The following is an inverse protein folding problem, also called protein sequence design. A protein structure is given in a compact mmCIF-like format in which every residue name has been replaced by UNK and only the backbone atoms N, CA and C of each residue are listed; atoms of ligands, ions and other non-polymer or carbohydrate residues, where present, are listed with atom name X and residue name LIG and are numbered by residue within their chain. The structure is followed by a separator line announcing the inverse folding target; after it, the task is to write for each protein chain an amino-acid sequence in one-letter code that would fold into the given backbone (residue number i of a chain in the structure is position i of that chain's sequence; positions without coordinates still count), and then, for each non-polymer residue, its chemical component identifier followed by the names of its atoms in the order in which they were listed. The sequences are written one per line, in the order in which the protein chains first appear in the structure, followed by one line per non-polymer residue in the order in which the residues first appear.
data_IF_385605808795
#
_entry.id   IF_385605808795
#
_cell.length_a   1.000
_cell.length_b   1.000
_cell.length_c   1.000
_cell.angle_alpha   90.00
_cell.angle_beta   90.00
_cell.angle_gamma   90.00
#
_symmetry.space_group_name_H-M   'P 1'
#
loop_
_entity.id
_entity.type
_entity.pdbx_description
1 polymer ?
#
# COMPACT_ATOMS: atom_id res chain seq x y z
N UNK A 1 -0.92 -0.74 8.73
CA UNK A 1 -0.22 -1.63 7.80
C UNK A 1 0.39 -0.83 6.54
N UNK A 2 1.09 -2.08 5.64
CA UNK A 2 1.72 -1.43 4.73
C UNK A 2 1.41 -1.69 3.41
N UNK A 3 1.08 -1.66 2.07
CA UNK A 3 1.26 -2.41 1.02
C UNK A 3 2.35 -2.41 -0.23
N UNK A 4 2.95 -3.06 -0.63
CA UNK A 4 3.72 -2.90 -1.72
C UNK A 4 3.72 -3.70 -3.09
N UNK A 5 3.47 -2.57 -4.20
CA UNK A 5 2.87 -3.11 -5.53
C UNK A 5 4.13 -3.25 -6.66
N UNK A 6 4.15 -4.56 -6.52
CA UNK A 6 5.59 -4.75 -7.76
C UNK A 6 4.93 -4.55 -9.11
N UNK A 7 5.49 -3.24 -10.01
CA UNK A 7 4.99 -3.00 -11.23
C UNK A 7 6.16 -3.74 -12.10
N UNK A 8 6.00 -4.63 -13.02
CA UNK A 8 6.94 -5.59 -13.91
C UNK A 8 6.73 -4.58 -15.56
N UNK A 9 8.04 -4.65 -15.86
CA UNK A 9 8.18 -3.71 -17.26
C UNK A 9 9.04 -4.15 -17.95
N UNK A 10 9.08 -4.18 -19.70
CA UNK A 10 10.30 -4.57 -20.16
C UNK A 10 11.51 -3.59 -20.36
N UNK A 11 12.48 -4.73 -20.57
CA UNK A 11 13.51 -4.00 -20.31
C UNK A 11 13.95 -2.55 -21.12
N UNK A 12 13.16 -2.33 -22.55
CA UNK A 12 13.50 -1.22 -23.32
C UNK A 12 13.07 0.00 -22.32
N UNK A 13 12.42 0.08 -21.14
CA UNK A 13 11.75 1.19 -20.52
C UNK A 13 12.57 1.17 -19.20
N UNK A 14 13.74 0.59 -18.99
CA UNK A 14 14.28 1.29 -17.86
C UNK A 14 14.68 2.55 -17.40
N UNK A 15 15.14 3.33 -18.83
CA UNK A 15 15.43 5.11 -18.48
C UNK A 15 14.29 5.58 -18.36
N UNK A 16 13.04 5.44 -18.34
CA UNK A 16 11.19 5.55 -18.77
C UNK A 16 11.31 6.31 -17.11
N UNK A 17 10.38 7.36 -16.74
CA UNK A 17 9.57 7.66 -15.89
C UNK A 17 8.85 6.53 -15.30
N UNK A 18 8.97 6.27 -14.02
CA UNK A 18 7.70 5.25 -13.85
C UNK A 18 6.97 6.16 -13.07
N UNK A 19 5.51 5.63 -12.82
CA UNK A 19 4.42 6.43 -11.90
C UNK A 19 3.55 5.47 -11.78
N UNK A 20 2.83 6.08 -10.12
CA UNK A 20 1.68 5.32 -9.66
C UNK A 20 0.34 6.42 -10.09
N UNK A 21 -0.42 6.03 -10.30
CA UNK A 21 -1.95 7.02 -10.56
C UNK A 21 -3.14 5.77 -10.35
N UNK A 22 -3.56 7.24 -9.42
CA UNK A 22 -5.15 7.05 -8.98
C UNK A 22 -6.67 6.96 -10.20
N UNK A 23 -7.39 6.43 -9.95
CA UNK A 23 -8.49 6.47 -11.01
C UNK A 23 -9.04 5.50 -11.55
N UNK A 24 -10.27 5.32 -11.24
CA UNK A 24 -11.18 4.55 -12.42
C UNK A 24 -10.82 4.21 -13.30
N UNK A 25 -10.52 5.23 -14.36
CA UNK A 25 -9.98 5.54 -15.67
C UNK A 25 -9.24 5.95 -16.27
N UNK A 26 -8.02 5.26 -17.36
CA UNK A 26 -6.64 5.58 -17.06
C UNK A 26 -6.52 6.75 -17.74
N UNK A 27 -7.22 7.32 -18.99
CA UNK A 27 -7.19 8.55 -19.17
C UNK A 27 -7.38 9.90 -18.37
N UNK A 28 -7.67 9.70 -17.68
CA UNK A 28 -8.13 10.64 -16.63
C UNK A 28 -7.92 10.31 -14.82
N UNK A 29 -6.85 9.34 -14.72
CA UNK A 29 -6.20 8.93 -13.28
C UNK A 29 -4.90 10.12 -13.27
N UNK A 30 -4.99 10.22 -11.88
CA UNK A 30 -4.63 11.20 -10.88
C UNK A 30 -3.40 10.68 -10.47
N UNK A 31 -1.77 11.15 -11.48
CA UNK A 31 -0.82 11.09 -11.04
C UNK A 31 0.01 10.79 -9.67
N UNK A 32 -0.10 9.96 -8.85
CA UNK A 32 0.52 10.15 -7.11
C UNK A 32 1.92 10.66 -6.74
N UNK A 33 2.61 9.91 -7.38
CA UNK A 33 4.10 9.71 -7.38
C UNK A 33 4.65 9.86 -8.75
N UNK A 34 5.99 10.01 -9.51
CA UNK A 34 6.64 9.65 -10.25
C UNK A 34 8.25 9.83 -10.33
N UNK A 35 9.01 8.69 -10.99
CA UNK A 35 10.49 8.77 -10.53
C UNK A 35 10.93 9.71 -11.39
N UNK A 36 12.43 10.11 -11.59
CA UNK A 36 13.22 11.12 -12.37
C UNK A 36 14.50 10.31 -12.91
N UNK A 37 13.36 9.25 -13.51
CA UNK A 37 14.64 7.98 -14.62
C UNK A 37 15.62 7.97 -13.85
N UNK A 38 15.39 7.66 -12.47
CA UNK A 38 16.71 6.83 -11.74
C UNK A 38 15.82 5.88 -10.56
N UNK A 39 16.86 5.34 -10.03
CA UNK A 39 16.39 4.36 -9.34
C UNK A 39 16.48 4.97 -7.91
N UNK A 40 16.45 6.17 -7.84
CA UNK A 40 16.49 6.91 -6.33
C UNK A 40 14.57 6.75 -6.29
N UNK A 41 14.95 6.29 -4.46
CA UNK A 41 13.22 6.79 -4.43
C UNK A 41 12.57 8.13 -4.15
N UNK A 42 11.92 7.62 -4.54
CA UNK A 42 10.94 9.27 -4.18
C UNK A 42 9.81 8.94 -3.34
N UNK A 43 9.10 10.01 -2.79
CA UNK A 43 8.22 9.83 -2.09
C UNK A 43 7.44 11.28 -1.58
N UNK A 44 5.61 10.33 -2.17
CA UNK A 44 4.90 11.93 -2.01
C UNK A 44 4.00 11.59 -0.73
N UNK A 45 4.11 11.91 0.40
CA UNK A 45 3.59 12.10 1.84
C UNK A 45 3.45 10.29 2.02
N UNK A 46 2.37 9.56 1.92
CA UNK A 46 2.57 8.07 2.69
C UNK A 46 2.84 7.21 1.95
N UNK A 47 3.11 7.62 -0.19
CA UNK A 47 2.98 6.94 -1.20
C UNK A 47 4.45 6.94 -1.31
N UNK A 48 5.09 6.60 -1.52
CA UNK A 48 6.78 5.89 -2.49
C UNK A 48 6.83 5.22 -3.95
N UNK A 49 7.90 5.58 -4.49
CA UNK A 49 8.11 4.89 -5.59
C UNK A 49 9.28 4.54 -5.61
N UNK A 50 10.08 3.34 -5.77
CA UNK A 50 11.37 3.20 -6.69
C UNK A 50 11.75 2.02 -7.31
N UNK A 51 12.36 2.49 -8.55
CA UNK A 51 12.67 1.79 -9.46
C UNK A 51 13.91 0.61 -9.68
N UNK A 52 13.38 -0.35 -9.68
CA UNK A 52 14.82 -1.41 -10.17
C UNK A 52 15.20 -1.85 -11.16
N UNK A 53 15.97 -1.09 -12.02
CA UNK A 53 16.30 -1.43 -13.34
C UNK A 53 16.87 -2.75 -13.47
N UNK A 54 17.31 -3.47 -12.88
CA UNK A 54 18.22 -4.82 -12.67
C UNK A 54 17.39 -6.09 -13.00
N UNK A 55 15.61 -5.82 -11.84
CA UNK A 55 14.81 -6.82 -12.12
C UNK A 55 13.61 -6.12 -13.13
N UNK A 56 13.80 -4.89 -13.65
CA UNK A 56 13.27 -4.31 -14.63
C UNK A 56 11.60 -4.08 -13.90
N UNK A 57 11.38 -3.84 -12.56
CA UNK A 57 10.79 -4.13 -11.99
C UNK A 57 10.64 -2.66 -10.75
N UNK A 58 9.22 -1.88 -10.77
CA UNK A 58 9.28 -0.35 -9.93
C UNK A 58 8.58 -1.32 -8.90
N UNK A 59 8.24 -0.66 -7.86
CA UNK A 59 7.95 -0.91 -6.73
C UNK A 59 7.05 0.23 -5.55
N UNK A 60 5.67 0.33 -5.68
CA UNK A 60 5.14 1.18 -4.91
C UNK A 60 4.59 0.93 -3.69
N UNK A 61 5.05 1.46 -2.86
CA UNK A 61 4.64 0.99 -1.25
C UNK A 61 3.97 2.48 -0.59
N UNK A 62 2.94 2.06 0.03
CA UNK A 62 2.23 2.89 0.76
C UNK A 62 2.03 2.78 2.49
N UNK A 63 2.06 3.41 2.75
CA UNK A 63 2.66 3.89 4.42
C UNK A 63 1.28 3.70 4.69
N UNK A 64 1.06 3.45 6.57
CA UNK A 64 -0.16 3.84 7.34
C UNK A 64 -1.14 3.79 6.41
N UNK A 65 -1.53 2.50 6.15
CA UNK A 65 -2.69 2.57 4.77
C UNK A 65 -3.93 2.57 5.44
N UNK A 66 -5.11 2.90 5.28
CA UNK A 66 -6.09 3.25 5.68
C UNK A 66 -7.42 2.55 4.38
N UNK A 67 -8.59 2.49 5.24
CA UNK A 67 -9.54 2.26 4.39
C UNK A 67 -9.94 3.24 2.91
N UNK A 68 -9.78 4.33 3.07
CA UNK A 68 -9.68 5.58 1.93
C UNK A 68 -8.73 5.30 1.13
N UNK A 69 -7.39 4.07 0.93
CA UNK A 69 -6.32 3.81 0.51
C UNK A 69 -7.49 2.79 -0.51
N UNK A 70 -8.07 2.64 -0.81
CA UNK A 70 -8.66 1.50 -1.44
C UNK A 70 -9.12 2.07 -2.77
N UNK A 71 -9.43 1.45 -4.05
CA UNK A 71 -9.30 1.77 -5.37
C UNK A 71 -8.84 1.42 -6.42
N UNK A 72 -8.95 1.73 -7.85
CA UNK A 72 -8.12 1.49 -8.89
C UNK A 72 -7.14 2.49 -8.98
N UNK A 73 -5.87 1.91 -9.23
CA UNK A 73 -4.68 2.48 -9.46
C UNK A 73 -4.53 1.44 -10.84
N UNK A 74 -2.98 2.08 -11.34
CA UNK A 74 -2.24 1.69 -12.93
C UNK A 74 -0.75 2.46 -11.79
N UNK A 75 -0.12 1.04 -12.46
CA UNK A 75 1.24 1.19 -12.72
C UNK A 75 1.04 1.69 -14.16
N UNK A 76 2.21 3.32 -14.24
CA UNK A 76 2.07 3.56 -15.56
C UNK A 76 3.76 4.30 -16.16
N UNK A 77 4.39 4.24 -17.31
CA UNK A 77 5.39 4.06 -17.86
C UNK A 77 5.72 5.91 -18.58
N UNK A 78 6.29 6.38 -18.28
CA UNK A 78 5.71 7.74 -19.27
C UNK A 78 6.74 8.02 -20.15
N UNK A 79 6.51 7.66 -21.30
CA UNK A 79 7.01 7.50 -22.71
C UNK A 79 7.28 8.60 -23.28
N UNK A 80 8.15 9.33 -23.60
CA UNK A 80 8.04 10.61 -24.18
C UNK A 80 7.48 10.25 -26.11
N UNK A 81 6.61 11.17 -26.34
CA UNK A 81 6.14 11.37 -27.63
C UNK A 81 5.41 9.77 -28.48
N UNK A 82 4.61 9.20 -27.37
CA UNK A 82 3.61 7.68 -27.71
C UNK A 82 2.99 7.34 -26.41
N UNK A 83 1.83 6.56 -26.31
CA UNK A 83 1.21 6.05 -25.53
C UNK A 83 2.29 5.22 -24.22
N UNK A 84 1.60 5.80 -22.90
CA UNK A 84 2.10 5.15 -21.82
C UNK A 84 1.80 3.54 -21.36
N UNK A 85 2.41 2.90 -21.37
CA UNK A 85 2.18 1.36 -21.03
C UNK A 85 1.47 1.47 -19.25
N UNK A 86 0.42 0.51 -19.55
CA UNK A 86 0.12 0.40 -18.26
C UNK A 86 -0.18 -0.65 -17.04
N UNK A 87 -0.62 -1.00 -16.31
CA UNK A 87 -1.14 -2.12 -15.97
C UNK A 87 -1.86 -1.77 -14.63
N UNK A 88 -3.41 -2.27 -14.93
CA UNK A 88 -4.21 -1.89 -13.81
C UNK A 88 -3.49 -2.78 -12.51
N UNK A 89 -4.06 -2.11 -11.14
CA UNK A 89 -4.18 -2.59 -10.19
C UNK A 89 -5.31 -2.29 -8.86
N UNK A 90 -6.03 -3.29 -9.02
CA UNK A 90 -7.17 -2.92 -7.71
C UNK A 90 -6.46 -3.69 -6.61
N UNK A 91 -6.64 -2.35 -5.69
CA UNK A 91 -5.47 -2.14 -4.35
C UNK A 91 -7.11 -2.28 -3.02
N UNK A 92 -7.22 -3.41 -2.53
CA UNK A 92 -8.38 -3.55 -1.20
C UNK A 92 -7.60 -3.78 0.29
N UNK A 93 -8.43 -3.29 0.83
CA UNK A 93 -8.17 -3.10 2.22
C UNK A 93 -9.26 -3.10 3.05
N UNK A 94 -9.20 -4.02 3.87
CA UNK A 94 -9.79 -5.01 4.67
C UNK A 94 -9.57 -4.25 6.35
N UNK A 95 -10.69 -3.95 7.04
CA UNK A 95 -10.31 -3.71 8.46
C UNK A 95 -9.68 -4.84 9.24
N UNK A 96 -8.83 -4.60 9.89
CA UNK A 96 -8.37 -5.37 11.13
C UNK A 96 -9.30 -6.09 12.15
N UNK A 97 -9.39 -7.95 11.48
CA UNK A 97 -11.02 -8.59 12.45
C UNK A 97 -9.74 -8.23 14.08
N UNK A 98 -10.79 -7.55 14.92
CA UNK A 98 -10.38 -8.33 16.39
C UNK A 98 -9.94 -9.47 16.10
N UNK A 99 -8.88 -9.95 16.90
CA UNK A 99 -8.47 -11.39 17.13
C UNK A 99 -9.43 -11.56 18.90
N UNK A 100 -10.03 -12.36 18.67
CA UNK A 100 -10.71 -12.69 19.76
C UNK A 100 -9.76 -13.25 21.12
N UNK A 101 -9.56 -12.05 21.67
CA UNK A 101 -8.53 -12.40 22.65
C UNK A 101 -8.92 -13.50 23.64
N UNK A 102 -7.60 -14.48 24.09
CA UNK A 102 -7.88 -15.76 25.13
C UNK A 102 -7.91 -15.42 26.21
N UNK A 103 -8.49 -14.03 26.76
CA UNK A 103 -8.84 -13.64 28.43
C UNK A 103 -10.05 -13.25 28.70
N UNK A 104 -11.23 -14.24 28.43
CA UNK A 104 -12.13 -13.79 29.45
C UNK A 104 -11.90 -14.96 30.49
N UNK A 105 -11.20 -14.80 31.80
CA UNK A 105 -11.53 -15.90 32.67
C UNK A 105 -12.70 -15.09 33.55
N UNK A 106 -13.87 -16.44 33.42
CA UNK A 106 -14.79 -16.07 34.18
C UNK A 106 -14.51 -15.87 35.62
N UNK A 107 -15.02 -15.25 36.50
CA UNK A 107 -15.05 -14.35 37.83
C UNK A 107 -15.60 -15.94 38.74
N UNK A 108 -14.18 -16.18 39.40
CA UNK A 108 -14.34 -17.36 40.31
C UNK A 108 -14.71 -16.41 41.59
N UNK A 109 -14.90 -16.46 42.45
CA UNK A 109 -15.40 -15.62 43.73
C UNK A 109 -13.73 -16.36 44.81
N UNK A 110 -13.42 -15.56 44.87
CA UNK A 110 -12.46 -15.27 46.14
C UNK A 110 -12.06 -14.02 46.81
N UNK A 111 -12.16 -13.44 47.95
CA UNK A 111 -11.79 -12.67 48.27
C UNK A 111 -10.44 -11.61 48.24
N UNK A 112 -10.64 -10.18 48.15
CA UNK A 112 -9.78 -9.07 48.54
C UNK A 112 -8.50 -8.75 47.79
N UNK A 113 -7.69 -7.46 48.40
CA UNK A 113 -8.03 -6.55 48.08
C UNK A 113 -6.94 -5.02 47.11
N UNK A 114 -7.64 -4.18 46.31
CA UNK A 114 -6.92 -3.07 45.78
C UNK A 114 -5.25 -3.46 45.22
N UNK A 115 -5.49 -3.36 43.91
CA UNK A 115 -4.75 -2.95 43.21
C UNK A 115 -4.80 -1.74 41.92
N UNK A 116 -4.04 -0.88 41.60
CA UNK A 116 -4.37 0.14 40.63
C UNK A 116 -4.57 -0.11 39.52
N UNK A 117 -5.40 0.73 39.05
CA UNK A 117 -5.88 0.08 36.97
C UNK A 117 -4.86 0.21 36.35
N UNK A 118 -5.08 -0.65 35.50
CA UNK A 118 -4.14 -1.08 34.29
C UNK A 118 -4.61 0.43 33.40
N UNK A 119 -2.97 0.87 33.46
CA UNK A 119 -3.16 2.49 32.03
C UNK A 119 -3.38 1.60 30.68
N UNK A 120 -4.35 2.45 29.93
CA UNK A 120 -4.98 2.34 28.70
C UNK A 120 -3.97 2.21 27.53
N UNK A 121 -3.70 0.75 27.30
CA UNK A 121 -2.46 0.68 26.00
C UNK A 121 -3.85 0.64 25.17
N UNK A 122 -3.08 1.62 24.23
CA UNK A 122 -4.13 1.72 22.56
C UNK A 122 -3.25 0.33 21.54
N UNK A 123 -4.59 -0.47 21.88
CA UNK A 123 -3.87 -1.48 20.78
C UNK A 123 -3.60 -0.74 19.03
N UNK A 124 -3.04 -0.85 18.46
CA UNK A 124 -2.30 -0.31 17.25
C UNK A 124 -2.60 -1.76 16.53
N UNK A 125 -4.41 -1.76 16.19
CA UNK A 125 -4.39 -2.48 15.00
C UNK A 125 -3.76 -1.63 13.37
N UNK A 126 -3.28 -2.93 13.14
CA UNK A 126 -3.05 -2.68 11.61
C UNK A 126 -4.12 -3.05 10.86
N UNK A 127 -4.67 -2.22 9.36
CA UNK A 127 -4.85 -3.24 8.18
C UNK A 127 -4.61 -3.73 7.39
N UNK A 128 -4.56 -5.05 6.47
CA UNK A 128 -4.27 -5.45 5.48
C UNK A 128 -4.73 -5.28 4.41
N UNK A 129 -3.67 -5.18 3.51
CA UNK A 129 -4.20 -5.19 1.86
C UNK A 129 -3.74 -6.35 1.13
N UNK A 130 -4.45 -6.39 -0.15
CA UNK A 130 -3.75 -7.13 -1.15
C UNK A 130 -3.61 -6.53 -2.62
N UNK A 131 -3.25 -7.11 -3.35
CA UNK A 131 -3.80 -6.62 -5.24
C UNK A 131 -4.09 -7.91 -5.82
N UNK A 132 -5.57 -7.38 -6.04
CA UNK A 132 -5.85 -8.29 -6.73
C UNK A 132 -5.32 -8.61 -8.21
N UNK A 133 -5.72 -9.82 -8.76
CA UNK A 133 -5.27 -10.22 -10.37
C UNK A 133 -5.99 -9.38 -10.88
N UNK A 134 -5.47 -9.36 -12.42
CA UNK A 134 -6.47 -8.85 -13.57
C UNK A 134 -7.29 -9.94 -13.77
N UNK A 135 -8.57 -9.62 -14.54
CA UNK A 135 -9.51 -10.45 -14.88
C UNK A 135 -9.48 -10.62 -16.37
#
# INVERSE_FOLDING_TARGET
GTVSVPCHYGKTAQGSPKYWCRGAQWNSCSKVVETERSEVKVKRGRVSITDNHSTSTFTVTTENLNLEDAGIYWCGINIKGGDDPYSLVNVTVLPAVPSPNPTARTPQATKQPDSPPPTKTESRFSPTAYIAPPR
#
